data_IF_817230739642
#
_entry.id   IF_817230739642
#
_cell.length_a   1.000
_cell.length_b   1.000
_cell.length_c   1.000
_cell.angle_alpha   90.00
_cell.angle_beta   90.00
_cell.angle_gamma   90.00
#
_symmetry.space_group_name_H-M   'P 1'
#
loop_
_entity.id
_entity.type
_entity.pdbx_description
1 polymer ?
#
# COMPACT_ATOMS: atom_id res chain seq x y z
N UNK A 1 -12.83 -55.39 79.51
CA UNK A 1 -11.81 -55.51 79.35
C UNK A 1 -11.04 -54.58 78.04
N UNK A 2 -10.14 -54.17 78.12
CA UNK A 2 -8.67 -53.03 77.27
C UNK A 2 -9.64 -52.14 75.81
N UNK A 3 -9.78 -51.07 76.28
CA UNK A 3 -8.80 -50.07 75.57
C UNK A 3 -9.05 -49.72 73.88
N UNK A 4 -9.32 -48.76 73.27
CA UNK A 4 -8.92 -47.41 73.62
C UNK A 4 -9.62 -46.56 72.84
N UNK A 5 -9.85 -45.34 73.52
CA UNK A 5 -10.42 -43.99 73.48
C UNK A 5 -9.19 -43.83 72.81
N UNK A 6 -10.17 -42.12 71.75
CA UNK A 6 -9.98 -40.79 71.68
C UNK A 6 -11.07 -40.40 70.88
N UNK A 7 -11.49 -39.22 71.86
CA UNK A 7 -12.40 -38.45 71.53
C UNK A 7 -12.26 -37.28 70.45
N UNK A 8 -12.38 -36.67 69.27
CA UNK A 8 -14.39 -36.51 69.55
C UNK A 8 -14.42 -34.90 69.92
N UNK A 9 -14.47 -34.10 69.01
CA UNK A 9 -14.84 -32.85 69.79
C UNK A 9 -15.05 -32.18 68.13
N UNK A 10 -16.31 -31.94 67.96
CA UNK A 10 -17.68 -31.32 66.57
C UNK A 10 -17.00 -29.75 67.48
N UNK A 11 -16.44 -28.30 66.14
CA UNK A 11 -16.90 -27.48 66.21
C UNK A 11 -18.09 -26.93 64.43
N UNK A 12 -18.79 -26.37 65.04
CA UNK A 12 -19.78 -26.23 63.68
C UNK A 12 -19.63 -25.19 62.63
N UNK A 13 -20.17 -25.40 61.78
CA UNK A 13 -20.13 -24.52 60.45
C UNK A 13 -20.56 -23.16 61.08
N UNK A 14 -19.75 -22.40 60.07
CA UNK A 14 -20.52 -21.02 59.28
C UNK A 14 -20.02 -21.07 58.35
N UNK A 15 -21.41 -21.10 57.25
CA UNK A 15 -21.25 -20.58 56.05
C UNK A 15 -21.32 -19.69 55.11
N UNK A 16 -20.14 -19.42 54.57
CA UNK A 16 -20.39 -18.30 53.41
C UNK A 16 -20.09 -18.87 52.24
N UNK A 17 -20.95 -18.29 51.08
CA UNK A 17 -21.21 -18.46 49.85
C UNK A 17 -19.66 -18.18 49.10
N UNK A 18 -19.40 -19.28 48.18
CA UNK A 18 -18.50 -18.91 46.72
C UNK A 18 -18.91 -19.34 45.74
N UNK A 19 -19.61 -18.35 44.85
CA UNK A 19 -19.48 -19.46 43.48
C UNK A 19 -18.71 -19.41 42.90
N UNK A 20 -18.74 -20.97 41.89
CA UNK A 20 -17.65 -21.59 41.29
C UNK A 20 -17.70 -21.14 40.00
N UNK A 21 -15.66 -20.99 39.79
CA UNK A 21 -15.58 -20.74 38.51
C UNK A 21 -15.62 -21.77 37.54
N UNK A 22 -16.01 -21.37 36.14
CA UNK A 22 -15.63 -22.51 35.04
C UNK A 22 -14.82 -21.34 33.85
N UNK A 23 -13.80 -22.03 33.68
CA UNK A 23 -12.90 -22.35 32.67
C UNK A 23 -13.34 -22.32 31.32
N UNK A 24 -13.22 -21.70 30.42
CA UNK A 24 -14.09 -22.06 28.64
C UNK A 24 -13.20 -21.44 27.67
N UNK A 25 -12.10 -22.10 27.62
CA UNK A 25 -11.80 -21.94 25.67
C UNK A 25 -11.67 -20.84 24.91
N UNK A 26 -9.94 -19.95 24.84
CA UNK A 26 -9.76 -19.24 24.37
C UNK A 26 -10.06 -19.63 22.73
N UNK A 27 -11.01 -18.90 22.10
CA UNK A 27 -11.64 -18.81 21.09
C UNK A 27 -10.22 -17.83 20.20
N UNK A 28 -9.68 -18.15 19.38
CA UNK A 28 -8.30 -17.38 18.29
C UNK A 28 -9.70 -16.39 17.57
N UNK A 29 -9.44 -15.16 17.91
CA UNK A 29 -10.31 -14.57 17.09
C UNK A 29 -9.65 -14.41 15.66
N UNK A 30 -10.11 -14.89 14.69
CA UNK A 30 -9.52 -14.58 12.88
C UNK A 30 -9.46 -13.15 13.34
N UNK A 31 -8.90 -12.54 12.60
CA UNK A 31 -8.38 -11.03 12.02
C UNK A 31 -9.11 -10.83 10.57
N UNK A 32 -10.39 -10.21 10.80
CA UNK A 32 -11.12 -9.42 10.38
C UNK A 32 -10.43 -9.18 9.09
N UNK A 33 -10.30 -9.16 8.22
CA UNK A 33 -9.77 -8.91 6.61
C UNK A 33 -10.28 -7.32 6.66
N UNK A 34 -9.60 -6.46 5.86
CA UNK A 34 -9.80 -5.31 6.20
C UNK A 34 -10.98 -4.81 5.45
N UNK A 35 -11.90 -4.67 6.36
CA UNK A 35 -13.49 -4.39 5.35
C UNK A 35 -13.23 -2.88 4.55
N UNK A 36 -13.49 -2.95 3.10
CA UNK A 36 -13.53 -2.17 2.27
C UNK A 36 -14.81 -0.93 2.87
N UNK A 37 -14.23 -0.09 3.03
CA UNK A 37 -15.74 1.12 3.08
C UNK A 37 -16.00 1.08 2.14
N UNK A 38 -17.85 0.81 2.23
CA UNK A 38 -18.30 0.75 1.24
C UNK A 38 -18.69 2.22 0.02
N UNK A 39 -17.29 2.88 0.46
CA UNK A 39 -17.29 4.61 -0.80
C UNK A 39 -16.65 4.28 -1.82
N UNK A 40 -15.85 3.53 -1.38
CA UNK A 40 -14.63 3.10 -2.79
C UNK A 40 -14.86 1.95 -4.02
N UNK A 41 -14.97 2.79 -4.89
CA UNK A 41 -15.39 2.00 -6.12
C UNK A 41 -14.37 1.62 -6.59
N UNK A 42 -13.60 0.32 -6.58
CA UNK A 42 -12.33 -0.17 -7.07
C UNK A 42 -12.53 -0.42 -8.97
N UNK A 43 -13.55 -0.38 -9.08
CA UNK A 43 -13.80 -0.55 -11.22
C UNK A 43 -13.27 1.11 -11.21
N UNK A 44 -13.78 1.84 -10.95
CA UNK A 44 -13.46 3.54 -11.21
C UNK A 44 -11.68 3.59 -10.79
N UNK A 45 -11.77 3.11 -9.75
CA UNK A 45 -10.13 3.27 -9.40
C UNK A 45 -9.28 2.78 -9.87
N UNK A 46 -9.57 1.68 -10.30
CA UNK A 46 -8.78 0.74 -11.14
C UNK A 46 -8.38 1.32 -12.67
N UNK A 47 -9.61 2.03 -13.12
CA UNK A 47 -9.85 2.57 -14.48
C UNK A 47 -8.75 3.75 -14.37
N UNK A 48 -8.54 4.60 -13.65
CA UNK A 48 -8.17 6.02 -12.93
C UNK A 48 -6.60 5.18 -13.49
N UNK A 49 -6.45 4.47 -12.15
CA UNK A 49 -5.02 4.12 -12.37
C UNK A 49 -4.43 3.65 -13.75
N UNK A 50 -5.04 2.67 -14.25
CA UNK A 50 -4.79 2.47 -15.47
C UNK A 50 -4.41 3.30 -16.19
N UNK A 51 -5.28 4.20 -16.52
CA UNK A 51 -5.11 5.80 -17.78
C UNK A 51 -3.78 6.13 -16.54
N UNK A 52 -3.84 6.84 -15.78
CA UNK A 52 -2.28 7.29 -15.56
C UNK A 52 -1.07 6.19 -15.53
N UNK A 53 -0.91 4.97 -15.32
CA UNK A 53 -0.06 4.38 -15.27
C UNK A 53 0.37 4.22 -16.82
N UNK A 54 -0.83 3.28 -17.14
CA UNK A 54 -0.42 2.48 -18.52
C UNK A 54 -0.72 3.26 -19.53
N UNK A 55 -1.11 4.68 -19.86
CA UNK A 55 -2.22 4.98 -20.66
C UNK A 55 -3.38 5.14 -21.00
N UNK A 56 -3.43 3.29 -20.07
CA UNK A 56 -5.32 3.18 -20.74
C UNK A 56 -5.08 1.71 -21.13
N UNK A 57 -3.71 1.51 -21.67
CA UNK A 57 -3.38 0.88 -22.95
C UNK A 57 -3.01 -0.86 -21.79
N UNK A 58 -3.60 -1.68 -22.72
CA UNK A 58 -3.25 -3.28 -22.83
C UNK A 58 -1.54 -3.48 -22.58
N UNK A 59 -1.32 -2.75 -24.10
CA UNK A 59 0.62 -2.66 -24.21
C UNK A 59 1.47 -2.55 -22.69
N UNK A 60 1.10 -1.40 -22.20
CA UNK A 60 1.54 -1.16 -20.66
C UNK A 60 1.66 -1.65 -19.64
N UNK A 61 0.34 -2.52 -19.68
CA UNK A 61 0.37 -3.52 -18.38
C UNK A 61 1.35 -4.48 -18.55
N UNK A 62 2.77 -4.85 -19.37
CA UNK A 62 3.85 -5.18 -19.20
C UNK A 62 4.74 -4.23 -19.88
N UNK A 63 5.82 -3.47 -19.71
CA UNK A 63 6.89 -2.71 -19.82
C UNK A 63 7.79 -3.01 -18.96
N UNK A 64 8.81 -2.48 -20.15
CA UNK A 64 10.31 -2.32 -19.43
C UNK A 64 11.17 -0.74 -19.77
N UNK A 65 10.96 -0.34 -19.32
CA UNK A 65 11.54 1.31 -19.43
C UNK A 65 13.05 1.38 -19.48
N UNK A 66 13.45 1.83 -20.13
CA UNK A 66 14.90 2.61 -20.42
C UNK A 66 15.54 3.11 -19.43
N UNK A 67 16.70 2.45 -18.89
CA UNK A 67 17.65 2.66 -18.00
C UNK A 67 16.71 1.97 -16.52
N UNK A 68 15.62 1.02 -16.58
CA UNK A 68 15.83 0.30 -15.30
C UNK A 68 16.23 -1.13 -15.50
N UNK A 69 16.17 -1.71 -14.82
CA UNK A 69 17.18 -3.29 -14.72
C UNK A 69 15.72 -4.42 -14.41
N UNK A 70 14.50 -4.05 -14.67
CA UNK A 70 13.25 -4.92 -14.20
C UNK A 70 12.04 -4.43 -14.82
N UNK A 71 11.33 -5.18 -15.37
CA UNK A 71 9.98 -4.80 -16.22
C UNK A 71 9.45 -4.33 -15.00
N UNK A 72 7.90 -3.54 -15.55
CA UNK A 72 6.87 -3.24 -14.43
C UNK A 72 5.67 -3.84 -15.34
N UNK A 73 4.48 -4.56 -14.06
CA UNK A 73 3.60 -5.35 -14.35
C UNK A 73 2.51 -4.52 -13.69
N UNK A 74 1.29 -4.95 -14.54
CA UNK A 74 -0.08 -4.44 -14.32
C UNK A 74 -0.53 -3.08 -13.89
N UNK A 75 -1.71 -2.65 -13.87
CA UNK A 75 -2.03 -1.46 -13.69
C UNK A 75 -1.63 -0.65 -12.43
N UNK A 76 -0.88 -0.90 -11.78
CA UNK A 76 -0.14 -0.67 -10.43
C UNK A 76 1.53 -0.36 -10.65
N UNK A 77 2.14 -0.77 -11.87
CA UNK A 77 3.31 -0.63 -12.26
C UNK A 77 4.32 -1.40 -11.03
N UNK A 78 3.69 -2.82 -10.59
CA UNK A 78 4.28 -3.64 -10.06
C UNK A 78 5.80 -4.56 -10.78
N UNK A 79 6.72 -3.72 -10.12
CA UNK A 79 8.40 -4.29 -9.99
C UNK A 79 8.26 -5.72 -9.37
N UNK A 80 9.22 -6.19 -10.66
CA UNK A 80 9.50 -7.36 -10.89
C UNK A 80 10.85 -8.20 -11.21
N UNK A 81 11.67 -8.25 -10.55
CA UNK A 81 13.39 -8.26 -10.38
C UNK A 81 13.46 -9.48 -11.04
N UNK A 82 14.54 -9.11 -12.19
CA UNK A 82 15.01 -10.49 -12.79
C UNK A 82 16.03 -11.41 -11.55
N UNK A 83 15.84 -12.66 -11.83
CA UNK A 83 17.21 -13.36 -10.91
C UNK A 83 18.80 -12.73 -10.40
N UNK A 84 18.67 -12.22 -9.76
CA UNK A 84 19.86 -11.95 -9.28
C UNK A 84 20.20 -10.33 -9.18
N UNK A 85 19.28 -9.84 -9.51
CA UNK A 85 19.15 -7.99 -9.34
C UNK A 85 18.79 -7.62 -8.32
N UNK A 86 19.43 -6.75 -8.04
CA UNK A 86 19.35 -5.84 -6.73
C UNK A 86 18.96 -4.24 -7.70
N UNK A 87 17.95 -3.68 -6.79
CA UNK A 87 17.70 -2.38 -7.01
C UNK A 87 17.36 -1.88 -5.75
N UNK A 88 17.81 -0.28 -6.02
CA UNK A 88 17.23 0.65 -4.82
C UNK A 88 15.13 0.47 -4.26
N UNK A 89 14.73 -0.27 -4.91
CA UNK A 89 13.47 -0.05 -5.10
C UNK A 89 12.49 -1.32 -4.24
N UNK A 90 11.24 -1.78 -3.91
CA UNK A 90 10.72 -2.32 -3.39
C UNK A 90 10.28 -3.14 -4.53
N UNK A 91 10.36 -4.71 -4.42
CA UNK A 91 9.70 -5.85 -5.35
C UNK A 91 8.23 -5.96 -4.75
N UNK A 92 7.50 -5.50 -5.79
CA UNK A 92 5.88 -5.69 -5.56
C UNK A 92 5.06 -7.06 -6.44
N UNK A 93 5.79 -7.30 -7.48
CA UNK A 93 4.63 -8.48 -8.49
C UNK A 93 4.18 -9.53 -7.71
N UNK A 94 5.71 -10.72 -6.95
CA UNK A 94 5.23 -11.57 -6.67
C UNK A 94 4.53 -11.28 -5.16
N UNK A 95 4.07 -9.79 -4.39
CA UNK A 95 3.28 -9.80 -3.30
C UNK A 95 2.24 -10.19 -3.85
N UNK A 96 1.89 -9.07 -5.22
CA UNK A 96 0.72 -9.51 -5.76
C UNK A 96 0.13 -10.55 -6.34
N UNK A 97 1.22 -11.41 -6.28
CA UNK A 97 0.82 -12.78 -7.33
C UNK A 97 0.24 -14.17 -5.78
N UNK A 98 1.24 -13.38 -4.78
CA UNK A 98 0.59 -14.28 -3.20
C UNK A 98 -0.69 -14.29 -2.93
N UNK A 99 -1.09 -12.48 -2.87
CA UNK A 99 -2.32 -11.90 -2.76
C UNK A 99 -3.29 -12.47 -3.89
N UNK A 100 -3.39 -12.43 -4.81
CA UNK A 100 -4.24 -13.23 -5.92
C UNK A 100 -4.14 -14.59 -5.65
N UNK A 101 -3.42 -15.22 -5.35
CA UNK A 101 -3.27 -16.63 -4.64
C UNK A 101 -4.15 -16.82 -3.53
N UNK A 102 -3.97 -16.78 -2.63
CA UNK A 102 -4.53 -15.94 -1.48
C UNK A 102 -6.10 -15.60 -1.35
N UNK A 103 -6.69 -15.45 -2.38
CA UNK A 103 -7.75 -15.30 -2.51
C UNK A 103 -8.48 -15.98 -3.63
N UNK A 104 -7.73 -17.32 -4.03
CA UNK A 104 -8.45 -18.53 -4.81
C UNK A 104 -8.23 -18.28 -6.22
N UNK A 105 -8.04 -17.15 -6.72
CA UNK A 105 -7.27 -16.90 -8.17
C UNK A 105 -6.18 -17.75 -8.46
N UNK A 106 -6.29 -18.61 -9.62
CA UNK A 106 -5.68 -19.05 -10.06
C UNK A 106 -4.41 -18.20 -11.02
N UNK A 107 -3.05 -18.36 -10.99
CA UNK A 107 -2.32 -17.40 -11.44
C UNK A 107 -1.54 -18.49 -12.36
N UNK A 108 -1.45 -17.81 -13.50
CA UNK A 108 -0.36 -18.92 -14.54
C UNK A 108 1.10 -18.91 -13.80
N UNK A 109 1.87 -20.04 -14.22
CA UNK A 109 2.88 -20.70 -14.08
C UNK A 109 3.71 -19.53 -14.27
N UNK A 110 3.98 -18.81 -15.40
CA UNK A 110 4.98 -17.61 -15.60
C UNK A 110 4.71 -16.82 -15.01
N UNK A 111 4.24 -16.19 -13.89
CA UNK A 111 3.65 -15.39 -13.15
C UNK A 111 4.69 -15.84 -11.47
N UNK A 112 5.51 -17.27 -11.27
CA UNK A 112 5.99 -17.37 -10.54
C UNK A 112 7.51 -17.58 -10.75
N UNK A 113 7.88 -17.12 -8.94
CA UNK A 113 9.62 -16.61 -8.95
C UNK A 113 9.90 -15.38 -9.88
N UNK A 114 11.02 -15.23 -10.35
CA UNK A 114 11.60 -14.19 -11.05
C UNK A 114 11.24 -13.55 -12.22
N UNK A 115 10.99 -12.45 -12.61
CA UNK A 115 11.01 -11.93 -13.87
C UNK A 115 11.97 -12.72 -15.02
N UNK A 116 10.84 -13.36 -15.86
CA UNK A 116 11.59 -14.23 -17.07
C UNK A 116 12.11 -13.48 -17.97
N UNK A 117 12.75 -12.77 -18.04
CA UNK A 117 13.91 -12.53 -18.72
C UNK A 117 14.87 -11.42 -18.33
N UNK A 118 16.21 -11.86 -18.33
CA UNK A 118 17.30 -11.25 -17.55
C UNK A 118 17.22 -10.13 -18.09
N UNK A 119 17.22 -9.20 -19.27
CA UNK A 119 17.00 -7.89 -19.45
C UNK A 119 16.20 -7.46 -20.33
N UNK A 120 16.09 -5.91 -20.45
CA UNK A 120 15.07 -5.49 -21.71
C UNK A 120 15.62 -6.00 -22.93
N UNK A 121 16.72 -6.40 -23.03
CA UNK A 121 17.05 -7.24 -24.70
C UNK A 121 16.14 -8.26 -24.68
N UNK A 122 16.59 -9.29 -24.07
CA UNK A 122 15.96 -10.81 -23.99
C UNK A 122 14.31 -10.30 -24.01
N UNK A 123 13.64 -9.54 -23.30
CA UNK A 123 12.57 -8.58 -23.13
C UNK A 123 11.72 -8.12 -24.55
N UNK A 124 12.52 -7.68 -25.04
CA UNK A 124 12.17 -7.00 -26.89
C UNK A 124 12.33 -8.18 -27.33
N UNK A 125 13.55 -9.03 -27.74
CA UNK A 125 13.68 -10.03 -28.00
C UNK A 125 12.55 -11.15 -28.41
N UNK A 126 11.61 -11.27 -27.42
CA UNK A 126 10.61 -12.55 -27.16
C UNK A 126 9.87 -12.68 -28.09
N UNK A 127 9.60 -13.80 -28.47
CA UNK A 127 8.44 -13.81 -29.64
C UNK A 127 7.53 -14.88 -28.92
N UNK A 128 7.52 -15.51 -28.36
CA UNK A 128 6.93 -16.62 -27.53
C UNK A 128 5.59 -16.36 -26.99
N UNK A 129 5.21 -14.95 -27.17
CA UNK A 129 3.93 -14.68 -27.14
C UNK A 129 3.93 -14.14 -25.16
N UNK A 130 4.40 -14.63 -24.14
CA UNK A 130 4.61 -14.59 -22.71
C UNK A 130 3.85 -13.38 -22.43
N UNK A 131 4.61 -11.97 -22.56
CA UNK A 131 4.05 -10.81 -22.44
C UNK A 131 3.10 -10.47 -23.22
N UNK A 132 2.41 -10.61 -24.24
CA UNK A 132 0.94 -10.97 -24.52
C UNK A 132 -0.13 -11.87 -23.97
N UNK A 133 0.44 -13.30 -23.26
CA UNK A 133 -0.21 -14.18 -22.19
C UNK A 133 -0.42 -13.11 -20.81
N UNK A 134 0.19 -12.69 -20.16
CA UNK A 134 0.49 -11.55 -19.09
C UNK A 134 -0.41 -10.55 -19.37
N UNK A 135 -0.67 -9.79 -20.03
CA UNK A 135 -1.30 -8.59 -20.34
C UNK A 135 -2.66 -9.13 -20.46
N UNK A 136 -3.01 -9.66 -21.33
CA UNK A 136 -4.56 -10.61 -21.15
C UNK A 136 -5.17 -10.78 -19.67
N UNK A 137 -4.10 -11.70 -18.98
CA UNK A 137 -4.47 -12.16 -17.84
C UNK A 137 -4.55 -10.66 -17.17
N UNK A 138 -3.42 -9.89 -16.57
CA UNK A 138 -3.69 -8.50 -16.70
C UNK A 138 -5.18 -8.09 -16.21
N UNK A 139 -5.11 -7.19 -17.55
CA UNK A 139 -6.20 -6.56 -17.99
C UNK A 139 -7.55 -7.60 -17.76
N UNK A 140 -8.07 -8.72 -17.62
CA UNK A 140 -8.78 -9.23 -17.14
C UNK A 140 -8.92 -9.11 -15.66
N UNK A 141 -8.14 -8.88 -14.63
CA UNK A 141 -8.16 -8.71 -13.55
C UNK A 141 -7.74 -7.76 -13.04
N UNK A 142 -8.23 -6.41 -13.56
CA UNK A 142 -8.26 -4.71 -13.20
C UNK A 142 -8.13 -4.41 -12.10
N UNK A 143 -10.13 -5.44 -11.32
CA UNK A 143 -10.31 -4.90 -9.76
C UNK A 143 -9.78 -5.60 -8.75
N UNK A 144 -8.89 -6.82 -9.23
CA UNK A 144 -8.28 -7.73 -8.18
C UNK A 144 -6.58 -6.98 -8.11
N UNK A 145 -6.33 -6.38 -8.77
CA UNK A 145 -5.03 -6.05 -8.97
C UNK A 145 -5.40 -4.07 -7.96
N UNK A 146 -6.76 -3.73 -8.23
CA UNK A 146 -6.86 -2.73 -7.45
C UNK A 146 -7.12 -2.70 -5.78
N UNK A 147 -7.45 -3.98 -5.78
CA UNK A 147 -8.12 -4.33 -4.45
C UNK A 147 -6.48 -4.55 -3.85
N UNK A 148 -5.26 -5.08 -4.75
CA UNK A 148 -4.11 -5.04 -3.65
C UNK A 148 -3.68 -3.79 -3.86
N UNK A 149 -3.68 -3.08 -4.50
CA UNK A 149 -3.31 -1.62 -4.66
C UNK A 149 -3.79 -0.97 -3.13
N UNK A 150 -4.76 -0.74 -2.86
CA UNK A 150 -5.56 -0.44 -1.96
C UNK A 150 -5.06 -1.08 -0.65
N UNK A 151 -4.87 -2.16 -0.39
CA UNK A 151 -4.52 -2.75 0.73
C UNK A 151 -3.12 -2.46 1.00
N UNK A 152 -2.14 -2.33 0.12
CA UNK A 152 -0.83 -2.28 0.17
C UNK A 152 -0.48 -0.29 0.59
N UNK A 153 -1.75 0.23 0.15
CA UNK A 153 -1.82 1.67 0.39
C UNK A 153 -2.31 1.77 2.28
N UNK A 154 -3.13 0.83 2.65
CA UNK A 154 -3.08 1.14 4.31
C UNK A 154 -2.12 0.46 4.87
N UNK A 155 -1.26 -0.35 3.66
CA UNK A 155 -0.28 -1.50 5.12
C UNK A 155 0.73 -0.30 4.90
N UNK A 156 0.70 0.55 4.04
CA UNK A 156 2.06 2.06 4.55
C UNK A 156 1.88 2.73 5.59
N UNK A 157 0.38 3.21 5.82
CA UNK A 157 -0.29 3.71 6.87
C UNK A 157 1.15 3.84 7.88
N UNK A 158 0.82 3.06 8.78
CA UNK A 158 1.51 2.69 10.18
C UNK A 158 3.11 2.97 10.23
N UNK A 159 3.63 2.70 9.14
CA UNK A 159 5.21 3.23 8.81
C UNK A 159 5.41 4.71 8.17
N UNK A 160 4.50 5.25 8.00
CA UNK A 160 4.41 6.90 7.70
C UNK A 160 4.32 7.27 8.72
N UNK A 161 2.71 7.07 9.71
CA UNK A 161 2.78 7.05 11.18
C UNK A 161 3.70 7.27 11.88
N UNK A 162 4.60 5.87 12.36
CA UNK A 162 5.60 5.83 12.69
C UNK A 162 6.88 7.19 12.36
N UNK A 163 7.19 7.13 11.51
CA UNK A 163 8.17 8.23 10.81
C UNK A 163 7.92 9.75 10.62
N UNK A 164 6.51 9.70 11.35
CA UNK A 164 6.00 11.32 10.86
C UNK A 164 6.19 11.95 12.24
N UNK A 165 6.10 13.63 12.44
CA UNK A 165 6.10 13.90 13.63
C UNK A 165 4.71 14.76 14.02
N UNK A 166 3.79 14.19 13.33
CA UNK A 166 2.27 14.59 13.61
C UNK A 166 1.38 13.39 12.95
N UNK A 167 1.77 12.34 13.66
CA UNK A 167 1.35 11.13 13.35
C UNK A 167 -0.24 10.47 13.47
N UNK A 168 -1.11 11.69 14.08
CA UNK A 168 -2.62 11.41 14.33
C UNK A 168 -3.09 12.55 13.44
N UNK A 169 -2.48 13.54 13.03
CA UNK A 169 -2.93 13.97 11.87
C UNK A 169 -3.11 13.59 10.18
N UNK A 170 -1.50 13.23 10.56
CA UNK A 170 -1.41 12.22 9.38
C UNK A 170 -2.50 10.74 8.64
N UNK A 171 -2.40 10.48 9.66
CA UNK A 171 -4.10 9.23 10.31
C UNK A 171 -5.32 9.91 9.55
N UNK A 172 -5.59 11.00 10.27
CA UNK A 172 -6.76 11.53 10.09
C UNK A 172 -6.90 11.99 8.56
N UNK A 173 -5.72 12.61 8.04
CA UNK A 173 -6.10 13.34 6.80
C UNK A 173 -5.94 11.76 5.89
N UNK A 174 -5.44 10.63 5.81
CA UNK A 174 -5.12 9.18 5.28
C UNK A 174 -6.65 8.69 5.15
N UNK A 175 -7.27 8.71 6.36
CA UNK A 175 -8.87 8.38 6.38
C UNK A 175 -9.57 9.31 5.99
N UNK A 176 -9.79 10.43 5.52
CA UNK A 176 -10.87 11.16 4.93
C UNK A 176 -10.17 11.29 3.78
N UNK A 177 -9.18 11.11 3.31
CA UNK A 177 -9.24 10.71 1.36
C UNK A 177 -9.42 9.40 1.46
N UNK A 178 -9.29 8.06 2.18
CA UNK A 178 -8.99 6.99 1.96
C UNK A 178 -10.70 6.57 1.82
N UNK A 179 -11.15 7.30 2.54
CA UNK A 179 -13.27 7.43 2.60
C UNK A 179 -13.92 7.64 0.97
N UNK A 180 -13.21 8.04 0.20
CA UNK A 180 -13.97 8.43 -1.07
C UNK A 180 -12.98 7.61 -2.46
N UNK A 181 -13.23 7.13 -3.15
CA UNK A 181 -12.90 6.72 -4.99
C UNK A 181 -11.58 8.02 -5.23
N UNK A 182 -11.82 9.24 -5.49
CA UNK A 182 -11.05 10.45 -5.72
C UNK A 182 -9.74 10.56 -4.85
N UNK A 183 -10.41 10.49 -3.37
CA UNK A 183 -8.87 10.70 -2.61
C UNK A 183 -8.69 9.51 -2.28
N UNK A 184 -8.73 8.21 -2.07
CA UNK A 184 -8.06 6.69 -2.35
C UNK A 184 -7.29 7.07 -4.00
N UNK A 185 -7.81 7.44 -4.95
CA UNK A 185 -6.86 7.23 -5.86
C UNK A 185 -5.60 8.55 -5.98
N UNK A 186 -6.04 9.70 -4.60
CA UNK A 186 -4.61 10.81 -4.48
C UNK A 186 -3.97 9.76 -3.80
N UNK A 187 -4.27 8.96 -3.17
CA UNK A 187 -2.90 8.32 -2.31
C UNK A 187 -2.32 7.61 -3.12
N UNK A 188 -3.16 6.68 -3.49
CA UNK A 188 -2.83 5.45 -4.30
C UNK A 188 -1.42 5.85 -5.25
N UNK A 189 -1.82 6.91 -6.15
CA UNK A 189 -1.27 8.08 -7.37
C UNK A 189 -0.04 8.24 -6.86
N UNK A 190 -0.11 9.06 -6.15
CA UNK A 190 1.20 10.21 -5.18
C UNK A 190 2.29 8.96 -4.57
N UNK A 191 1.96 7.75 -4.22
CA UNK A 191 3.17 6.72 -3.81
C UNK A 191 3.56 6.20 -4.89
N UNK A 192 3.27 6.06 -6.10
CA UNK A 192 3.19 5.71 -7.19
C UNK A 192 4.14 6.74 -7.82
N UNK A 193 4.18 7.74 -7.81
CA UNK A 193 4.56 9.01 -8.25
C UNK A 193 5.97 9.59 -7.77
N UNK A 194 5.85 9.59 -6.73
CA UNK A 194 7.00 10.04 -5.28
C UNK A 194 7.23 9.23 -4.23
N UNK A 195 6.74 7.92 -3.95
CA UNK A 195 7.02 7.30 -3.10
C UNK A 195 6.49 7.63 -1.70
N UNK A 196 6.28 7.00 -0.29
CA UNK A 196 5.71 6.94 0.62
C UNK A 196 6.40 8.35 1.80
N UNK A 197 7.38 8.39 1.36
CA UNK A 197 8.02 9.44 1.85
C UNK A 197 8.65 8.96 3.52
N UNK A 198 8.63 7.88 3.42
CA UNK A 198 9.55 7.24 4.59
C UNK A 198 11.39 7.01 4.94
N UNK A 199 11.56 6.42 3.39
CA UNK A 199 13.22 6.73 3.17
C UNK A 199 14.00 7.95 3.78
N UNK A 200 15.18 8.00 4.32
CA UNK A 200 15.92 8.72 4.50
C UNK A 200 16.52 9.76 3.33
N UNK A 201 16.82 8.83 2.57
CA UNK A 201 18.22 8.98 1.48
C UNK A 201 16.57 9.79 0.58
N UNK A 202 15.17 9.89 0.64
CA UNK A 202 14.42 10.76 -0.25
C UNK A 202 13.96 12.06 0.28
N UNK A 203 15.27 12.68 0.52
CA UNK A 203 15.33 13.92 1.06
C UNK A 203 16.41 15.13 0.72
N UNK A 204 16.01 15.91 0.82
CA UNK A 204 16.74 17.60 0.79
C UNK A 204 16.90 17.99 1.74
N UNK A 205 18.14 18.33 2.74
CA UNK A 205 18.27 18.97 3.69
C UNK A 205 16.91 19.01 4.83
N UNK A 206 17.07 17.00 5.17
CA UNK A 206 16.22 17.08 5.92
C UNK A 206 14.73 16.40 5.36
N UNK A 207 14.03 17.48 4.56
CA UNK A 207 12.67 17.60 4.05
C UNK A 207 12.30 16.37 3.01
N UNK A 208 11.78 16.02 3.31
CA UNK A 208 10.78 15.02 2.36
C UNK A 208 10.55 15.40 1.08
N UNK A 209 9.94 14.86 0.26
CA UNK A 209 8.59 15.03 -0.99
C UNK A 209 7.63 13.70 -1.04
N UNK A 210 7.41 12.63 -0.33
CA UNK A 210 6.71 11.52 -0.59
C UNK A 210 5.40 11.74 0.28
N UNK A 211 4.10 10.69 0.32
CA UNK A 211 2.96 10.74 0.17
C UNK A 211 2.95 11.44 2.10
N UNK A 212 3.97 10.92 2.76
CA UNK A 212 3.98 10.97 4.69
C UNK A 212 3.94 13.04 4.50
N UNK A 213 4.93 13.32 3.35
CA UNK A 213 4.76 15.21 4.09
C UNK A 213 3.70 15.78 3.10
N UNK A 214 3.27 15.24 2.05
CA UNK A 214 1.94 15.64 2.00
C UNK A 214 1.01 15.77 2.79
N UNK A 215 0.51 14.77 3.66
CA UNK A 215 -0.02 14.08 4.52
C UNK A 215 0.36 15.22 6.01
N UNK A 216 1.38 15.76 6.00
CA UNK A 216 1.78 16.09 7.32
C UNK A 216 1.91 18.05 6.56
N UNK A 217 1.53 17.94 5.66
CA UNK A 217 1.72 19.63 5.04
C UNK A 217 -0.22 20.12 4.73
N UNK A 218 -0.86 19.01 4.86
CA UNK A 218 -2.30 19.23 4.61
C UNK A 218 -2.65 20.06 6.22
N UNK A 219 -3.43 21.02 6.24
CA UNK A 219 -4.22 21.87 7.29
C UNK A 219 -5.65 21.16 7.58
N UNK A 220 -6.29 21.54 8.32
CA UNK A 220 -7.48 21.41 9.19
C UNK A 220 -7.62 19.76 8.92
N UNK A 221 -8.69 19.87 8.97
CA UNK A 221 -9.31 18.13 9.11
C UNK A 221 -10.54 17.93 7.97
N UNK A 222 -10.09 18.63 6.61
CA UNK A 222 -10.85 18.29 5.57
C UNK A 222 -11.57 17.12 4.83
N UNK A 223 -12.80 17.14 4.70
CA UNK A 223 -13.75 15.89 4.24
C UNK A 223 -13.84 15.94 2.80
N UNK A 224 -14.18 14.71 2.38
CA UNK A 224 -14.85 14.76 0.76
C UNK A 224 -13.87 15.40 -0.37
N UNK A 225 -14.73 16.32 -0.89
CA UNK A 225 -14.10 17.24 -1.81
C UNK A 225 -13.10 18.23 -1.25
N UNK A 226 -13.41 18.77 0.05
CA UNK A 226 -12.55 19.02 0.45
C UNK A 226 -11.18 18.83 0.54
N UNK A 227 -10.83 17.65 1.14
CA UNK A 227 -9.99 16.89 1.59
C UNK A 227 -8.98 16.53 0.25
N UNK A 228 -9.75 16.32 -0.98
CA UNK A 228 -8.94 16.31 -2.18
C UNK A 228 -8.19 17.17 -2.85
N UNK A 229 -9.00 18.63 -2.72
CA UNK A 229 -8.56 19.89 -2.70
C UNK A 229 -7.77 20.24 -1.77
N UNK A 230 -7.60 20.06 -0.91
CA UNK A 230 -6.19 20.22 0.31
C UNK A 230 -5.12 19.88 0.35
N UNK A 231 -5.33 18.28 -0.57
CA UNK A 231 -4.26 16.73 -0.59
C UNK A 231 -3.35 17.87 -2.17
N UNK A 232 -3.93 18.47 -2.95
CA UNK A 232 -3.85 18.28 -4.38
C UNK A 232 -2.75 20.10 -4.31
N UNK A 233 -3.35 20.77 -3.12
CA UNK A 233 -2.64 21.66 -2.80
C UNK A 233 -1.26 21.68 -1.92
N UNK A 234 -0.96 20.78 -1.03
CA UNK A 234 -0.27 20.31 -0.41
C UNK A 234 0.64 19.38 -1.20
N UNK A 235 0.32 18.82 -1.88
CA UNK A 235 1.42 18.04 -2.86
C UNK A 235 2.09 18.64 -4.10
N UNK A 236 1.48 20.15 -4.32
CA UNK A 236 1.79 21.02 -5.07
C UNK A 236 3.44 21.61 -4.77
N UNK A 237 3.01 22.55 -3.16
CA UNK A 237 4.34 22.65 -2.39
C UNK A 237 4.60 22.22 -1.55
N UNK A 238 5.02 20.77 -1.63
CA UNK A 238 5.67 19.96 -1.14
C UNK A 238 6.89 19.50 -2.81
N UNK A 239 6.30 19.58 -3.86
CA UNK A 239 7.08 19.21 -4.66
C UNK A 239 7.83 20.67 -5.45
N UNK A 240 7.09 21.88 -4.99
CA UNK A 240 7.91 23.15 -5.28
C UNK A 240 9.10 23.75 -4.17
N UNK A 241 8.99 22.71 -2.78
CA UNK A 241 9.62 22.60 -1.84
C UNK A 241 11.24 22.08 -2.38
N UNK A 242 10.84 20.73 -3.24
CA UNK A 242 11.70 19.95 -3.27
C UNK A 242 12.41 20.30 -4.20
N UNK A 243 11.99 21.14 -5.22
CA UNK A 243 12.87 21.84 -6.35
C UNK A 243 13.86 22.41 -5.95
N UNK A 244 13.15 23.56 -4.57
CA UNK A 244 14.13 24.51 -4.07
C UNK A 244 15.13 24.39 -3.31
N UNK A 245 14.89 22.98 -2.86
CA UNK A 245 16.33 22.64 -1.82
C UNK A 245 17.20 21.19 -3.01
N UNK A 246 16.76 21.38 -3.87
CA UNK A 246 17.57 20.27 -5.28
C UNK A 246 18.86 21.03 -5.07
N UNK A 247 19.62 19.55 -4.85
CA UNK A 247 21.21 20.56 -5.54
C UNK A 247 20.97 21.03 -7.25
N UNK A 248 21.73 21.82 -7.44
CA UNK A 248 21.30 22.86 -8.53
C UNK A 248 22.21 21.46 -9.73
N UNK A 249 23.06 20.85 -9.46
CA UNK A 249 23.23 20.30 -10.86
C UNK A 249 22.27 19.16 -10.95
N UNK A 250 21.39 19.24 -10.32
CA UNK A 250 19.78 17.72 -10.87
C UNK A 250 19.29 18.43 -11.43
N UNK A 251 18.75 19.78 -11.51
CA UNK A 251 18.11 20.29 -12.72
C UNK A 251 16.86 19.75 -12.46
N UNK A 252 16.05 20.38 -11.51
CA UNK A 252 14.83 19.43 -11.13
C UNK A 252 13.49 20.21 -11.38
N UNK A 253 13.78 21.73 -12.08
CA UNK A 253 12.74 22.71 -12.06
C UNK A 253 12.39 22.44 -13.67
N UNK A 254 13.03 21.57 -14.33
CA UNK A 254 12.51 21.22 -15.82
C UNK A 254 11.28 20.32 -15.43
N UNK A 255 11.39 19.75 -14.70
CA UNK A 255 9.94 18.44 -14.31
C UNK A 255 8.75 19.33 -13.58
N UNK A 256 8.83 20.20 -12.54
CA UNK A 256 7.88 21.05 -12.14
C UNK A 256 6.92 21.30 -12.68
N UNK A 257 6.70 21.32 -13.84
CA UNK A 257 5.76 21.98 -14.48
C UNK A 257 4.60 20.73 -14.51
N UNK A 258 5.32 19.87 -14.96
CA UNK A 258 4.20 18.55 -15.10
C UNK A 258 4.14 17.89 -13.86
N UNK A 259 4.63 17.89 -12.87
CA UNK A 259 4.00 17.59 -11.63
C UNK A 259 3.05 18.27 -11.35
N UNK A 260 3.29 19.73 -11.36
CA UNK A 260 2.09 20.61 -10.67
C UNK A 260 1.08 20.12 -11.33
N UNK A 261 0.84 19.92 -13.07
CA UNK A 261 0.13 19.13 -13.70
C UNK A 261 -0.97 18.18 -13.26
N UNK A 262 -0.40 17.12 -12.74
CA UNK A 262 -0.17 16.21 -12.10
C UNK A 262 -0.85 15.93 -10.73
N UNK A 263 -0.53 17.07 -10.11
CA UNK A 263 -1.00 17.42 -8.65
C UNK A 263 -2.68 18.17 -9.01
N UNK A 264 -2.74 18.56 -9.92
CA UNK A 264 -3.86 19.36 -10.61
C UNK A 264 -4.87 18.44 -10.66
N UNK A 265 -4.85 17.28 -11.13
CA UNK A 265 -5.83 15.99 -11.25
C UNK A 265 -6.28 15.48 -10.15
N UNK A 266 -5.64 16.14 -9.53
CA UNK A 266 -6.40 15.55 -7.44
C UNK A 266 -7.63 16.12 -7.14
N UNK A 267 -8.09 17.03 -7.87
CA UNK A 267 -9.29 18.32 -7.38
C UNK A 267 -10.31 17.59 -7.58
#
# INVERSE_FOLDING_TARGET
MKRLLVLGLSVLLVSCAGSAQQGGAAGRRAGSAPTISPQVNLDELGRRIWQNECAGSVQGLVSWNAGEDFPSLGIGHFIWFPAGVKAPFEESFPRFVAFARSRGVQVPSFFLGDAPWPDKQAFLADRSGRADAMRRWLAAHVRLQTAFIVLRSREALPRMMQASSRPQAVRAHYQALAATTQGMYCLVDYVNFKGEGVRATERYQGEGWGLLQVLEKMRGNPQGREATAEFSRAAAEVLRRRVQLAPAGRGESRWLPGWLNRCATYR
#
